data_IF_265585168752
#
_entry.id   IF_265585168752
#
_cell.length_a   1.000
_cell.length_b   1.000
_cell.length_c   1.000
_cell.angle_alpha   90.00
_cell.angle_beta   90.00
_cell.angle_gamma   90.00
#
_symmetry.space_group_name_H-M   'P 1'
#
loop_
_entity.id
_entity.type
_entity.pdbx_description
1 polymer ?
#
# COMPACT_ATOMS: atom_id res chain seq x y z
N UNK A 1 70.78 32.10 -29.85
CA UNK A 1 69.66 31.92 -29.03
C UNK A 1 70.18 30.83 -27.94
N UNK A 2 69.72 31.17 -26.97
CA UNK A 2 69.97 30.06 -25.84
C UNK A 2 69.15 29.92 -25.62
N UNK A 3 68.83 28.19 -25.51
CA UNK A 3 67.59 27.57 -25.02
C UNK A 3 67.46 27.20 -23.44
N UNK A 4 66.71 27.31 -23.14
CA UNK A 4 66.42 26.93 -21.50
C UNK A 4 65.56 25.74 -21.60
N UNK A 5 66.35 24.76 -21.16
CA UNK A 5 65.57 23.71 -20.82
C UNK A 5 64.93 22.91 -19.50
N UNK A 6 63.83 23.06 -19.52
CA UNK A 6 62.84 22.69 -18.41
C UNK A 6 62.72 21.32 -18.15
N UNK A 7 63.45 21.02 -17.35
CA UNK A 7 63.53 19.33 -17.11
C UNK A 7 62.17 18.64 -16.21
N UNK A 8 61.48 19.55 -14.91
CA UNK A 8 60.63 19.42 -14.02
C UNK A 8 60.20 21.15 -13.83
N UNK A 9 58.77 20.79 -13.51
CA UNK A 9 58.56 22.17 -12.98
C UNK A 9 58.69 21.93 -11.32
N UNK A 10 58.49 22.64 -10.52
CA UNK A 10 58.76 22.80 -8.87
C UNK A 10 57.55 23.38 -8.84
N UNK A 11 57.06 24.13 -8.90
CA UNK A 11 55.71 24.88 -8.86
C UNK A 11 55.59 26.37 -8.24
N UNK A 12 54.44 26.76 -7.67
CA UNK A 12 54.65 27.90 -8.13
C UNK A 12 55.29 28.94 -6.50
N UNK A 13 56.39 30.00 -6.71
CA UNK A 13 56.97 30.40 -5.40
C UNK A 13 56.74 32.17 -5.42
N UNK A 14 55.61 31.99 -5.16
CA UNK A 14 55.12 33.68 -5.26
C UNK A 14 56.34 34.72 -4.35
N UNK A 15 56.55 34.63 -3.06
CA UNK A 15 57.24 35.01 -2.15
C UNK A 15 58.91 35.52 -2.29
N UNK A 16 59.21 34.39 -3.56
CA UNK A 16 60.71 34.44 -4.03
C UNK A 16 60.92 35.28 -4.88
N UNK A 17 62.00 36.53 -4.74
CA UNK A 17 62.15 37.15 -6.07
C UNK A 17 63.17 36.49 -7.29
N UNK A 18 62.74 37.37 -8.23
CA UNK A 18 62.95 36.36 -9.52
C UNK A 18 64.57 36.19 -9.83
N UNK A 19 65.28 36.89 -9.12
CA UNK A 19 67.10 36.77 -8.83
C UNK A 19 67.34 35.29 -8.38
N UNK A 20 66.54 34.93 -7.02
CA UNK A 20 66.60 33.52 -6.10
C UNK A 20 65.55 32.30 -6.58
N UNK A 21 64.71 32.60 -7.27
CA UNK A 21 63.61 31.58 -7.79
C UNK A 21 64.76 30.06 -8.43
N UNK A 22 64.30 28.98 -7.71
CA UNK A 22 64.91 28.05 -8.02
C UNK A 22 64.55 27.54 -9.57
N UNK A 23 65.64 27.06 -10.29
CA UNK A 23 65.08 26.61 -11.67
C UNK A 23 64.12 25.26 -11.75
N UNK A 24 63.02 26.16 -12.24
CA UNK A 24 61.85 25.06 -12.67
C UNK A 24 61.05 25.23 -11.39
N UNK A 25 61.09 26.67 -10.86
CA UNK A 25 59.87 26.81 -10.31
C UNK A 25 59.65 28.74 -10.80
N UNK A 26 57.96 29.09 -10.87
CA UNK A 26 58.12 30.29 -11.26
C UNK A 26 57.24 30.98 -9.98
N UNK A 27 57.16 32.35 -10.17
CA UNK A 27 56.48 33.28 -9.37
C UNK A 27 54.89 32.96 -10.05
N UNK A 28 54.77 33.04 -10.90
CA UNK A 28 52.86 32.92 -11.56
C UNK A 28 53.07 31.94 -12.20
N UNK A 29 51.94 30.88 -11.98
CA UNK A 29 51.44 29.82 -13.34
C UNK A 29 50.17 29.83 -13.50
N UNK A 30 49.61 30.22 -14.54
CA UNK A 30 48.54 30.41 -15.08
C UNK A 30 48.11 28.90 -15.79
N UNK A 31 46.86 28.39 -15.68
CA UNK A 31 46.52 27.62 -16.66
C UNK A 31 47.31 25.97 -16.63
N UNK A 32 47.72 26.12 -15.64
CA UNK A 32 48.97 24.96 -15.36
C UNK A 32 48.87 23.82 -14.17
N UNK A 33 49.02 22.75 -14.00
CA UNK A 33 48.96 22.02 -12.87
C UNK A 33 49.96 21.76 -12.36
N UNK A 34 50.04 22.10 -11.27
CA UNK A 34 50.87 22.55 -9.87
C UNK A 34 51.62 21.13 -9.43
N UNK A 35 50.43 19.75 -8.71
CA UNK A 35 50.97 18.91 -8.18
C UNK A 35 51.89 17.84 -8.99
N UNK A 36 51.74 17.46 -10.49
CA UNK A 36 52.20 16.70 -11.18
C UNK A 36 54.47 16.74 -11.18
N UNK A 37 54.72 17.53 -11.17
CA UNK A 37 55.97 17.93 -11.80
C UNK A 37 56.24 18.62 -13.15
N UNK A 38 55.18 18.12 -13.81
CA UNK A 38 54.77 17.82 -15.13
C UNK A 38 54.29 19.59 -15.59
N UNK A 39 55.15 20.23 -16.65
CA UNK A 39 54.12 21.57 -17.38
C UNK A 39 52.72 21.22 -18.29
N UNK A 40 51.95 20.55 -17.37
CA UNK A 40 50.88 20.21 -18.06
C UNK A 40 49.34 21.45 -18.22
N UNK A 41 49.00 21.82 -19.00
CA UNK A 41 47.76 22.56 -18.75
C UNK A 41 46.52 22.09 -18.62
N UNK A 42 45.63 22.94 -17.70
CA UNK A 42 44.32 22.65 -17.45
C UNK A 42 43.55 22.03 -19.13
N UNK A 43 42.55 21.13 -19.53
CA UNK A 43 41.86 21.37 -19.88
C UNK A 43 40.83 22.14 -20.23
N UNK A 44 40.21 22.71 -21.19
CA UNK A 44 39.16 23.42 -21.61
C UNK A 44 37.48 22.75 -20.82
N UNK A 45 37.08 23.38 -19.90
CA UNK A 45 35.86 23.06 -19.62
C UNK A 45 34.94 22.48 -20.59
N UNK A 46 34.50 21.44 -20.71
CA UNK A 46 33.48 20.74 -21.58
C UNK A 46 32.08 21.00 -21.04
N UNK A 47 31.39 21.85 -21.92
CA UNK A 47 30.05 21.66 -21.46
C UNK A 47 29.31 20.59 -21.51
N UNK A 48 29.28 19.97 -19.97
CA UNK A 48 27.99 18.79 -20.33
C UNK A 48 26.45 19.35 -20.33
N UNK A 49 25.87 20.03 -20.30
CA UNK A 49 24.60 20.11 -19.80
C UNK A 49 24.43 21.47 -20.33
N UNK A 50 22.86 22.46 -20.61
CA UNK A 50 22.63 23.73 -19.99
C UNK A 50 21.39 22.91 -19.36
N UNK A 51 21.21 23.62 -18.28
CA UNK A 51 20.56 23.05 -17.24
C UNK A 51 19.19 24.15 -17.44
N UNK A 52 18.69 24.75 -18.21
CA UNK A 52 18.23 25.52 -18.74
C UNK A 52 17.54 26.71 -17.94
N UNK A 53 18.08 27.09 -16.27
CA UNK A 53 17.28 27.41 -15.26
C UNK A 53 17.56 28.91 -15.20
N UNK A 54 16.62 29.59 -15.15
CA UNK A 54 17.24 31.37 -14.85
C UNK A 54 17.29 31.47 -13.66
N UNK A 55 18.23 32.59 -12.76
CA UNK A 55 18.27 33.34 -11.64
C UNK A 55 19.88 32.08 -11.31
N UNK A 56 20.16 32.61 -10.28
CA UNK A 56 21.74 32.31 -9.48
C UNK A 56 21.60 30.62 -8.88
N UNK A 57 21.57 29.77 -9.13
CA UNK A 57 21.70 28.37 -9.26
C UNK A 57 22.75 28.34 -7.50
N UNK A 58 22.10 28.05 -6.80
CA UNK A 58 23.00 27.79 -5.28
C UNK A 58 22.93 26.10 -5.08
N UNK A 59 22.13 25.60 -5.91
CA UNK A 59 22.44 24.06 -5.11
C UNK A 59 22.20 23.56 -6.31
N UNK A 60 23.04 22.47 -6.61
CA UNK A 60 23.19 21.30 -8.24
C UNK A 60 23.44 20.17 -7.84
N UNK A 61 22.48 19.28 -8.12
CA UNK A 61 22.35 17.71 -8.01
C UNK A 61 21.92 16.93 -9.12
N UNK A 62 22.72 15.93 -9.17
CA UNK A 62 23.02 15.14 -10.74
C UNK A 62 21.87 13.92 -10.10
N UNK A 63 20.66 13.73 -10.97
CA UNK A 63 19.69 12.40 -10.45
C UNK A 63 20.37 11.43 -11.54
N UNK A 64 20.32 10.28 -11.49
CA UNK A 64 20.23 9.33 -12.68
C UNK A 64 18.81 8.59 -12.77
N UNK A 65 18.68 8.46 -13.74
CA UNK A 65 17.15 7.63 -14.25
C UNK A 65 17.65 6.00 -13.65
N UNK A 66 16.60 5.65 -13.11
CA UNK A 66 16.76 4.39 -12.84
C UNK A 66 16.72 3.03 -13.38
N UNK A 67 15.87 3.63 -14.71
CA UNK A 67 16.02 2.78 -15.96
C UNK A 67 16.59 2.59 -17.03
N UNK A 68 17.60 3.57 -17.53
CA UNK A 68 18.28 3.81 -18.52
C UNK A 68 19.68 4.44 -18.07
N UNK A 69 19.95 4.91 -17.35
CA UNK A 69 21.23 4.95 -16.42
C UNK A 69 21.59 7.03 -16.71
N UNK A 70 20.74 7.51 -18.04
CA UNK A 70 21.17 8.70 -17.78
C UNK A 70 21.23 9.59 -17.22
N UNK A 71 21.66 10.64 -17.01
CA UNK A 71 21.44 11.72 -15.93
C UNK A 71 20.81 12.91 -16.46
N UNK A 72 20.33 13.79 -15.53
CA UNK A 72 19.67 15.21 -15.19
C UNK A 72 19.90 15.92 -14.29
N UNK A 73 20.07 17.60 -14.56
CA UNK A 73 20.48 17.77 -12.65
C UNK A 73 19.32 18.85 -12.51
N UNK A 74 19.15 18.73 -11.20
CA UNK A 74 18.08 19.22 -10.54
C UNK A 74 18.85 20.79 -10.06
N UNK A 75 17.87 21.67 -10.20
CA UNK A 75 19.00 22.94 -9.67
C UNK A 75 17.91 23.87 -9.16
N UNK A 76 18.55 24.19 -8.03
CA UNK A 76 17.75 25.06 -6.63
C UNK A 76 17.84 26.33 -6.54
N UNK A 77 17.09 27.46 -6.68
CA UNK A 77 17.65 28.89 -6.39
C UNK A 77 18.41 29.09 -4.90
N UNK A 78 17.73 28.13 -4.33
CA UNK A 78 18.21 28.12 -2.38
C UNK A 78 19.23 27.06 -2.43
N UNK A 79 19.70 27.52 -1.23
CA UNK A 79 20.86 26.14 -0.55
C UNK A 79 20.04 25.13 -0.14
N UNK A 80 20.10 24.29 -0.65
CA UNK A 80 19.12 22.98 -0.17
C UNK A 80 20.19 21.70 0.08
N UNK A 81 19.93 21.26 1.27
CA UNK A 81 21.09 20.07 1.59
C UNK A 81 19.80 18.87 1.46
N UNK A 82 20.52 17.76 0.15
CA UNK A 82 20.03 16.97 -0.45
C UNK A 82 20.18 15.10 0.54
N UNK A 83 19.69 14.59 0.99
CA UNK A 83 19.72 13.13 1.13
C UNK A 83 18.97 11.80 0.74
N UNK A 84 20.07 11.05 0.23
CA UNK A 84 19.46 10.30 -0.63
C UNK A 84 18.79 9.19 0.07
N UNK A 85 17.83 8.27 -0.09
CA UNK A 85 17.47 7.24 0.73
C UNK A 85 18.24 6.05 0.30
N UNK A 86 19.75 5.82 1.03
CA UNK A 86 20.48 4.71 0.58
C UNK A 86 19.89 3.81 1.32
N UNK A 87 20.02 2.89 0.82
CA UNK A 87 19.67 1.35 1.24
C UNK A 87 18.32 0.46 1.73
N UNK A 88 18.59 -0.43 1.26
CA UNK A 88 17.10 -1.38 1.36
C UNK A 88 16.80 -1.47 2.54
N UNK A 89 14.93 -1.02 2.57
CA UNK A 89 14.58 -1.63 3.69
C UNK A 89 14.78 -3.38 3.78
N UNK A 90 15.45 -3.85 4.10
CA UNK A 90 15.29 -5.58 4.33
C UNK A 90 14.17 -5.78 5.25
N UNK A 91 12.93 -5.63 4.52
CA UNK A 91 11.91 -6.07 4.55
C UNK A 91 11.88 -7.69 3.59
N UNK A 92 11.43 -8.77 3.91
CA UNK A 92 11.94 -9.86 3.53
C UNK A 92 11.58 -10.30 1.90
N UNK A 93 10.81 -9.42 1.00
CA UNK A 93 10.41 -8.93 -0.39
C UNK A 93 10.77 -8.22 -0.62
N UNK A 94 11.12 -6.89 -0.58
CA UNK A 94 11.54 -5.68 -1.50
C UNK A 94 13.09 -5.24 -1.09
N UNK A 95 13.81 -5.00 -1.83
CA UNK A 95 15.49 -5.21 -1.09
C UNK A 95 15.91 -3.89 -2.13
N UNK A 96 15.08 -2.89 -2.71
CA UNK A 96 15.64 -1.82 -2.99
C UNK A 96 14.61 -0.87 -3.31
N UNK A 97 15.09 0.46 -2.36
CA UNK A 97 14.17 1.46 -2.95
C UNK A 97 14.15 1.80 -4.82
N UNK A 98 13.46 1.28 -5.62
CA UNK A 98 13.75 1.04 -6.81
C UNK A 98 13.33 2.80 -7.54
N UNK A 99 12.38 3.50 -6.43
CA UNK A 99 11.61 4.75 -6.53
C UNK A 99 13.08 5.86 -6.67
N UNK A 100 14.49 5.22 -5.94
CA UNK A 100 15.79 6.57 -6.07
C UNK A 100 15.13 7.55 -5.11
N UNK A 101 14.09 7.56 -4.27
CA UNK A 101 13.64 9.10 -3.37
C UNK A 101 14.93 9.73 -2.92
N UNK A 102 14.94 10.70 -2.89
CA UNK A 102 15.57 12.37 -2.27
C UNK A 102 14.88 12.77 -1.65
N UNK A 103 15.50 13.03 -0.54
CA UNK A 103 14.81 14.44 0.43
C UNK A 103 15.78 15.63 0.62
N UNK A 104 14.81 16.82 0.96
CA UNK A 104 15.72 17.92 1.28
C UNK A 104 15.27 19.04 1.39
N UNK A 105 15.84 19.77 2.25
CA UNK A 105 15.59 20.72 3.05
C UNK A 105 16.05 22.22 2.62
N UNK A 106 16.05 23.06 3.28
CA UNK A 106 16.37 24.76 2.56
C UNK A 106 15.53 25.39 1.56
N UNK A 107 14.21 24.34 1.25
CA UNK A 107 13.63 25.23 0.46
C UNK A 107 11.84 25.09 0.84
N UNK A 108 11.39 25.98 1.80
CA UNK A 108 10.60 26.21 2.65
C UNK A 108 10.26 24.81 3.56
N UNK A 109 8.83 23.82 3.35
CA UNK A 109 8.91 22.63 4.42
C UNK A 109 9.91 21.44 3.90
N UNK A 110 10.41 20.65 4.74
CA UNK A 110 10.80 19.40 4.02
C UNK A 110 10.34 18.77 3.19
N UNK A 111 10.83 18.03 1.84
CA UNK A 111 10.19 17.72 0.79
C UNK A 111 11.03 16.70 0.67
N UNK A 112 10.48 15.20 -0.35
CA UNK A 112 10.55 14.26 -0.26
C UNK A 112 10.28 14.31 -1.97
N UNK A 113 11.26 13.81 -3.03
CA UNK A 113 10.88 13.38 -4.62
C UNK A 113 11.72 12.30 -5.10
N UNK A 114 11.39 12.07 -5.82
CA UNK A 114 11.99 10.80 -7.04
C UNK A 114 12.15 11.65 -8.34
N UNK A 115 13.21 10.17 -9.06
CA UNK A 115 13.56 10.72 -10.34
C UNK A 115 11.98 11.17 -11.35
N UNK A 116 10.94 10.08 -11.08
CA UNK A 116 9.62 10.21 -12.19
C UNK A 116 9.29 11.68 -12.04
N UNK A 117 8.93 12.13 -10.25
CA UNK A 117 8.73 13.28 -10.12
C UNK A 117 8.72 14.83 -10.48
N UNK A 118 10.01 14.33 -10.28
CA UNK A 118 11.41 15.65 -10.10
C UNK A 118 11.26 15.67 -12.30
N UNK A 119 11.34 14.89 -12.82
CA UNK A 119 11.02 15.20 -14.19
C UNK A 119 10.19 14.97 -14.97
N UNK A 120 8.68 14.96 -14.30
CA UNK A 120 7.76 14.99 -14.95
C UNK A 120 7.10 16.57 -15.97
N UNK A 121 7.97 16.45 -16.93
CA UNK A 121 7.37 17.64 -17.47
C UNK A 121 9.11 18.02 -18.87
N UNK A 122 9.30 19.56 -18.89
CA UNK A 122 10.29 19.68 -19.88
C UNK A 122 11.33 20.21 -18.76
N UNK A 123 12.33 20.20 -18.41
CA UNK A 123 13.11 21.58 -18.05
C UNK A 123 13.48 22.60 -18.04
N UNK A 124 13.56 23.32 -17.06
CA UNK A 124 14.62 22.99 -15.96
C UNK A 124 13.79 22.13 -14.93
N UNK A 125 14.75 21.58 -14.85
CA UNK A 125 14.38 20.49 -13.13
C UNK A 125 15.16 21.11 -11.68
N UNK A 126 14.27 20.43 -10.61
CA UNK A 126 12.97 19.78 -10.72
C UNK A 126 12.18 20.44 -11.41
N UNK A 127 11.11 20.16 -11.75
CA UNK A 127 9.46 20.58 -12.54
C UNK A 127 8.76 21.74 -11.03
N UNK A 128 8.48 22.49 -11.82
CA UNK A 128 6.75 22.75 -10.87
C UNK A 128 6.40 21.87 -9.77
N UNK A 129 6.32 21.93 -8.40
CA UNK A 129 5.67 20.68 -7.83
C UNK A 129 6.08 19.39 -8.32
N UNK A 130 7.15 19.45 -8.73
CA UNK A 130 7.89 18.05 -8.79
C UNK A 130 8.50 17.16 -7.52
N UNK A 131 7.72 17.51 -6.30
CA UNK A 131 7.85 16.86 -5.13
C UNK A 131 7.18 16.66 -4.14
N UNK A 132 6.89 16.42 -3.24
CA UNK A 132 5.67 16.36 -1.99
C UNK A 132 6.23 16.66 -0.75
N UNK A 133 5.16 17.59 0.26
CA UNK A 133 6.06 17.62 2.12
C UNK A 133 6.15 16.64 1.98
N UNK A 134 7.30 15.96 3.25
CA UNK A 134 7.42 15.17 3.65
C UNK A 134 6.95 15.23 4.83
N UNK A 135 6.35 13.70 5.12
CA UNK A 135 5.31 13.26 6.05
C UNK A 135 4.22 13.10 5.43
N UNK A 136 3.82 12.21 6.00
CA UNK A 136 2.24 11.49 5.73
C UNK A 136 0.89 13.04 6.02
N UNK A 137 -0.18 13.23 5.34
CA UNK A 137 -1.19 13.79 5.48
C UNK A 137 -1.82 13.46 6.82
N UNK A 138 -2.87 14.34 7.17
CA UNK A 138 -3.66 13.63 8.28
C UNK A 138 -4.99 13.02 7.37
N UNK A 139 -5.94 12.05 7.60
CA UNK A 139 -6.95 11.32 7.58
C UNK A 139 -8.41 12.73 7.17
N UNK A 140 -8.93 12.76 6.19
CA UNK A 140 -9.64 13.85 6.63
C UNK A 140 -11.15 13.40 6.80
N UNK A 141 -11.68 12.07 6.32
CA UNK A 141 -12.76 11.12 6.33
C UNK A 141 -12.84 10.93 7.65
N UNK A 142 -14.07 11.00 8.61
CA UNK A 142 -14.42 9.67 9.36
C UNK A 142 -15.31 8.60 8.88
N UNK A 143 -14.23 7.39 9.38
CA UNK A 143 -15.42 5.97 8.74
C UNK A 143 -16.54 5.55 9.53
N UNK A 144 -17.70 4.81 9.10
CA UNK A 144 -18.76 4.66 9.28
C UNK A 144 -19.20 3.29 9.76
N UNK A 145 -19.36 2.83 11.10
CA UNK A 145 -19.38 1.76 11.21
C UNK A 145 -20.72 1.09 11.43
N UNK A 146 -21.53 -0.15 10.62
CA UNK A 146 -22.49 -0.44 11.04
C UNK A 146 -22.70 -1.94 10.89
N UNK A 147 -23.32 -2.42 12.29
CA UNK A 147 -23.99 -3.74 12.51
C UNK A 147 -24.89 -4.47 11.41
N UNK A 148 -24.10 -5.13 11.23
CA UNK A 148 -25.39 -6.37 10.02
C UNK A 148 -26.64 -6.69 11.24
N UNK A 149 -27.62 -6.11 10.66
CA UNK A 149 -29.21 -6.47 11.93
C UNK A 149 -28.82 -8.08 11.50
N UNK A 150 -28.75 -8.73 13.24
CA UNK A 150 -29.14 -10.24 13.17
C UNK A 150 -31.04 -10.09 13.83
N UNK A 151 -31.58 -10.88 12.49
CA UNK A 151 -32.98 -10.69 12.91
C UNK A 151 -33.25 -11.82 13.91
N UNK A 152 -33.86 -11.34 14.51
CA UNK A 152 -34.62 -12.81 15.29
C UNK A 152 -35.96 -13.66 13.94
N UNK A 153 -35.27 -14.45 13.83
CA UNK A 153 -36.04 -15.75 12.66
C UNK A 153 -36.74 -16.40 13.85
N UNK A 154 -37.76 -16.44 12.78
CA UNK A 154 -38.92 -17.41 13.38
C UNK A 154 -38.91 -19.26 12.94
N UNK A 155 -39.12 -20.17 13.10
CA UNK A 155 -39.09 -21.25 12.88
C UNK A 155 -40.52 -21.78 12.20
N UNK A 156 -40.08 -22.62 11.00
CA UNK A 156 -41.28 -23.59 10.21
C UNK A 156 -41.32 -24.77 10.53
N UNK A 157 -40.08 -25.58 11.11
CA UNK A 157 -40.09 -26.95 11.11
C UNK A 157 -39.37 -26.56 12.11
N UNK A 158 -39.34 -27.97 13.08
CA UNK A 158 -38.00 -28.26 13.65
C UNK A 158 -37.44 -29.97 13.63
N UNK A 159 -36.55 -30.53 13.85
CA UNK A 159 -36.50 -31.63 13.65
C UNK A 159 -34.99 -32.34 14.53
N UNK A 160 -35.24 -33.52 15.10
CA UNK A 160 -33.79 -33.81 15.95
C UNK A 160 -33.48 -35.39 15.56
N UNK A 161 -32.13 -35.39 14.98
CA UNK A 161 -31.45 -36.95 14.36
C UNK A 161 -30.88 -37.87 15.72
N UNK A 162 -30.58 -38.92 15.90
CA UNK A 162 -30.07 -39.92 16.90
C UNK A 162 -29.32 -39.52 17.03
N UNK A 163 -28.83 -38.69 16.41
CA UNK A 163 -27.18 -38.03 17.32
C UNK A 163 -27.40 -37.04 18.18
N UNK A 164 -28.42 -36.77 18.57
CA UNK A 164 -28.65 -35.06 18.96
C UNK A 164 -28.07 -33.57 18.61
N UNK A 165 -28.63 -33.74 17.07
CA UNK A 165 -28.49 -32.93 16.13
C UNK A 165 -29.79 -32.21 15.77
N UNK A 166 -30.43 -31.15 16.76
CA UNK A 166 -31.68 -30.67 15.91
C UNK A 166 -31.83 -29.71 14.67
N UNK A 167 -31.77 -29.27 14.36
CA UNK A 167 -32.11 -28.77 12.66
C UNK A 167 -33.38 -27.42 13.43
N UNK A 168 -33.35 -26.28 12.79
CA UNK A 168 -34.00 -25.21 13.03
C UNK A 168 -34.05 -25.05 11.72
N UNK A 169 -35.08 -24.56 11.16
CA UNK A 169 -35.60 -24.41 9.94
C UNK A 169 -36.68 -23.10 9.72
N UNK A 170 -35.61 -22.38 9.26
CA UNK A 170 -36.32 -20.80 9.52
C UNK A 170 -36.90 -20.21 8.20
N UNK A 171 -37.84 -19.26 8.54
CA UNK A 171 -39.07 -18.99 7.59
C UNK A 171 -38.25 -17.78 6.79
N UNK A 172 -36.95 -17.25 7.35
CA UNK A 172 -36.06 -16.53 6.29
C UNK A 172 -34.43 -16.10 6.39
N UNK A 173 -33.82 -15.43 5.92
CA UNK A 173 -32.26 -15.63 6.10
C UNK A 173 -31.91 -15.02 7.30
N UNK A 174 -31.35 -15.98 8.04
CA UNK A 174 -30.50 -15.78 9.19
C UNK A 174 -29.07 -14.66 9.12
N UNK A 175 -28.85 -15.11 8.15
CA UNK A 175 -27.23 -14.27 8.10
C UNK A 175 -26.11 -14.75 9.12
N UNK A 176 -26.38 -15.89 9.74
CA UNK A 176 -25.40 -16.58 10.85
C UNK A 176 -24.20 -17.42 10.01
N UNK A 177 -23.40 -18.00 10.67
CA UNK A 177 -22.19 -18.35 9.89
C UNK A 177 -21.99 -19.61 10.70
N UNK A 178 -21.47 -20.96 10.42
CA UNK A 178 -20.97 -21.73 11.49
C UNK A 178 -19.90 -21.32 12.53
N UNK A 179 -20.56 -21.87 13.44
CA UNK A 179 -19.60 -21.41 15.19
C UNK A 179 -20.03 -20.10 15.87
N UNK A 180 -21.14 -19.69 14.91
CA UNK A 180 -22.35 -18.53 15.58
C UNK A 180 -22.58 -19.16 17.12
N UNK A 181 -22.63 -18.21 18.08
CA UNK A 181 -23.58 -18.79 18.78
C UNK A 181 -24.90 -18.28 19.08
N UNK A 182 -25.70 -19.08 19.24
CA UNK A 182 -27.53 -18.15 19.30
C UNK A 182 -28.05 -19.21 20.47
N UNK A 183 -29.44 -18.55 20.81
CA UNK A 183 -30.71 -19.03 21.69
C UNK A 183 -31.45 -19.04 20.81
N UNK A 184 -31.69 -20.40 20.85
CA UNK A 184 -32.85 -21.32 20.38
C UNK A 184 -34.34 -20.91 21.27
N UNK A 185 -35.76 -20.93 21.49
CA UNK A 185 -36.70 -20.31 22.10
C UNK A 185 -38.11 -20.33 21.53
N UNK A 186 -39.17 -20.75 22.43
CA UNK A 186 -40.70 -20.47 22.41
C UNK A 186 -40.77 -21.48 21.46
N UNK A 187 -40.38 -22.47 21.30
CA UNK A 187 -40.72 -24.27 20.24
C UNK A 187 -42.05 -24.84 20.89
N UNK A 188 -43.06 -23.85 21.89
CA UNK A 188 -44.18 -24.53 22.17
C UNK A 188 -44.33 -24.80 23.27
N UNK A 189 -45.49 -25.55 23.97
CA UNK A 189 -45.59 -26.10 25.45
C UNK A 189 -45.49 -27.55 25.65
N UNK A 190 -45.65 -28.24 24.04
CA UNK A 190 -45.60 -29.64 24.82
C UNK A 190 -44.08 -29.99 25.25
N UNK A 191 -43.63 -31.39 25.83
CA UNK A 191 -42.51 -31.52 26.61
C UNK A 191 -41.54 -31.55 25.04
N UNK A 192 -41.87 -32.45 24.44
CA UNK A 192 -41.15 -32.70 22.76
C UNK A 192 -40.41 -31.33 22.13
N UNK A 193 -41.53 -30.28 22.07
CA UNK A 193 -41.50 -28.82 21.48
C UNK A 193 -40.31 -28.09 22.73
N UNK A 194 -40.54 -28.26 23.92
CA UNK A 194 -39.54 -27.28 24.63
C UNK A 194 -38.04 -28.03 24.63
N UNK A 195 -37.78 -29.58 24.57
CA UNK A 195 -36.86 -30.05 24.78
C UNK A 195 -36.09 -29.26 22.69
N UNK A 196 -36.20 -28.74 22.27
CA UNK A 196 -35.51 -27.62 20.79
C UNK A 196 -35.13 -26.70 21.54
N UNK A 197 -35.50 -25.61 22.64
CA UNK A 197 -34.93 -24.60 22.91
C UNK A 197 -33.48 -25.07 23.50
N UNK A 198 -32.71 -24.37 23.52
CA UNK A 198 -31.77 -24.01 23.67
C UNK A 198 -30.75 -22.56 23.84
N UNK A 199 -30.09 -22.37 24.91
CA UNK A 199 -29.17 -21.04 25.11
C UNK A 199 -27.68 -21.52 25.14
N UNK A 200 -26.93 -20.77 24.62
CA UNK A 200 -25.66 -19.98 24.14
C UNK A 200 -24.86 -21.71 23.03
N UNK A 201 -25.77 -22.34 22.14
CA UNK A 201 -25.63 -23.17 21.33
C UNK A 201 -25.05 -22.72 20.53
N UNK A 202 -23.66 -23.51 19.67
CA UNK A 202 -23.08 -23.39 18.75
C UNK A 202 -24.02 -23.95 17.61
N UNK A 203 -23.82 -23.06 16.26
CA UNK A 203 -24.80 -23.68 15.31
C UNK A 203 -23.42 -23.74 13.71
N UNK A 204 -24.04 -24.94 13.04
CA UNK A 204 -23.43 -25.00 11.71
C UNK A 204 -24.63 -25.16 10.51
N UNK A 205 -24.00 -24.04 10.06
CA UNK A 205 -25.02 -23.26 8.85
C UNK A 205 -25.21 -24.59 7.83
N UNK A 206 -26.72 -24.72 7.63
CA UNK A 206 -27.06 -25.45 6.11
C UNK A 206 -26.78 -25.14 5.23
N UNK A 207 -27.67 -23.91 4.99
CA UNK A 207 -28.51 -23.01 3.98
C UNK A 207 -28.70 -21.34 5.02
N UNK A 208 -29.16 -20.68 3.80
CA UNK A 208 -29.80 -19.17 4.70
C UNK A 208 -30.61 -19.08 5.38
N UNK A 209 -31.41 -19.97 5.30
CA UNK A 209 -32.34 -20.27 6.16
C UNK A 209 -32.02 -21.11 7.36
N UNK A 210 -31.58 -22.66 7.28
CA UNK A 210 -31.73 -23.39 7.97
C UNK A 210 -30.03 -23.93 8.71
N UNK A 211 -30.45 -24.31 10.26
CA UNK A 211 -29.36 -24.66 10.47
C UNK A 211 -28.83 -25.79 11.34
N UNK A 212 -28.03 -26.54 11.79
CA UNK A 212 -28.03 -27.54 13.01
C UNK A 212 -27.23 -26.66 14.64
N UNK A 213 -27.46 -27.36 15.56
CA UNK A 213 -27.36 -26.85 16.75
C UNK A 213 -27.28 -28.50 17.70
N UNK A 214 -26.64 -28.30 19.04
CA UNK A 214 -26.79 -29.22 19.98
C UNK A 214 -28.31 -29.37 21.09
N UNK A 215 -28.74 -30.48 20.90
CA UNK A 215 -29.92 -30.22 21.38
C UNK A 215 -30.12 -32.05 22.10
N UNK A 216 -30.06 -32.39 22.82
CA UNK A 216 -29.94 -33.74 23.61
C UNK A 216 -31.71 -34.07 23.97
N UNK A 217 -31.93 -35.34 23.20
CA UNK A 217 -33.16 -35.99 23.19
C UNK A 217 -33.16 -37.35 21.69
N UNK A 218 -34.24 -38.06 21.98
CA UNK A 218 -35.08 -38.57 20.93
C UNK A 218 -35.02 -37.94 19.42
N UNK A 219 -34.52 -39.09 18.43
CA UNK A 219 -34.96 -38.76 17.22
C UNK A 219 -36.57 -38.27 17.29
N UNK A 220 -36.23 -37.19 16.94
CA UNK A 220 -37.92 -36.29 15.95
C UNK A 220 -37.89 -36.29 15.26
N UNK A 221 -38.81 -36.12 14.07
CA UNK A 221 -39.29 -36.43 12.99
C UNK A 221 -39.77 -34.83 12.76
N UNK A 222 -39.15 -34.31 11.34
CA UNK A 222 -39.76 -32.85 10.97
C UNK A 222 -41.06 -32.53 11.16
N UNK A 223 -41.36 -31.71 12.24
CA UNK A 223 -42.55 -31.16 12.72
C UNK A 223 -42.70 -29.81 12.37
N UNK A 224 -43.90 -29.83 11.74
CA UNK A 224 -44.24 -27.95 11.66
C UNK A 224 -44.13 -27.21 12.93
N UNK A 225 -43.46 -26.13 12.91
CA UNK A 225 -43.27 -25.14 13.73
C UNK A 225 -43.50 -24.27 13.66
N UNK A 226 -44.15 -22.82 14.36
CA UNK A 226 -43.90 -21.47 13.85
C UNK A 226 -43.52 -20.42 14.96
N UNK A 227 -43.74 -21.34 16.33
CA UNK A 227 -43.49 -20.34 17.45
C UNK A 227 -42.01 -19.88 18.36
N UNK A 228 -40.93 -21.19 17.44
CA UNK A 228 -39.91 -21.26 17.61
C UNK A 228 -39.03 -20.11 17.02
N UNK A 229 -37.91 -19.47 17.67
CA UNK A 229 -37.20 -18.50 17.69
C UNK A 229 -35.67 -18.27 17.85
N UNK A 230 -34.78 -18.29 17.11
CA UNK A 230 -33.59 -18.02 17.02
C UNK A 230 -33.06 -16.81 17.14
N UNK A 231 -32.13 -16.35 18.30
CA UNK A 231 -31.42 -15.34 18.11
C UNK A 231 -30.09 -15.36 18.29
N UNK A 232 -28.97 -14.24 18.16
CA UNK A 232 -27.64 -14.25 18.48
C UNK A 232 -27.74 -13.93 19.94
N UNK A 233 -26.61 -14.90 20.44
CA UNK A 233 -26.17 -15.24 21.82
C UNK A 233 -24.89 -14.45 21.86
N UNK A 234 -24.91 -14.53 23.14
CA UNK A 234 -23.17 -13.80 23.89
C UNK A 234 -23.24 -12.63 24.02
N UNK A 235 -21.92 -12.29 24.70
CA UNK A 235 -22.00 -10.66 25.34
C UNK A 235 -21.69 -9.42 24.09
N UNK A 236 -22.56 -8.34 24.53
CA UNK A 236 -22.42 -7.37 23.65
C UNK A 236 -20.84 -6.66 23.96
N UNK A 237 -20.42 -6.54 22.87
CA UNK A 237 -18.63 -5.78 22.47
C UNK A 237 -19.06 -4.66 21.73
N UNK A 238 -18.34 -3.52 22.62
CA UNK A 238 -18.32 -2.03 21.58
C UNK A 238 -17.30 -2.14 20.79
N UNK A 239 -17.21 -1.55 19.50
CA UNK A 239 -15.90 -1.64 18.55
C UNK A 239 -16.32 -0.39 17.84
N UNK A 240 -14.43 0.44 17.85
CA UNK A 240 -14.60 1.60 16.62
C UNK A 240 -13.56 1.22 15.59
N UNK A 241 -13.75 2.22 14.36
CA UNK A 241 -13.01 1.93 13.70
C UNK A 241 -12.25 3.07 13.25
N UNK A 242 -10.79 2.91 13.01
CA UNK A 242 -10.26 4.11 12.26
C UNK A 242 -9.09 3.72 11.36
N UNK A 243 -8.91 4.28 10.14
CA UNK A 243 -7.90 3.85 9.21
C UNK A 243 -6.73 5.03 9.30
N UNK A 244 -5.83 4.68 8.84
CA UNK A 244 -4.42 5.61 8.67
C UNK A 244 -4.42 5.11 6.95
N UNK A 245 -3.38 6.34 6.66
CA UNK A 245 -2.88 6.59 5.05
C UNK A 245 -1.71 5.27 5.24
N UNK A 246 -1.20 4.67 4.12
CA UNK A 246 -0.09 3.72 4.14
C UNK A 246 0.74 3.99 2.48
N UNK A 247 2.10 4.32 2.70
CA UNK A 247 2.61 3.91 1.75
C UNK A 247 3.15 2.38 1.12
N UNK A 248 4.15 2.08 0.10
CA UNK A 248 4.38 1.08 -0.29
C UNK A 248 5.55 0.49 1.11
N UNK A 249 6.12 1.56 1.08
CA UNK A 249 7.67 1.21 2.46
C UNK A 249 7.09 1.09 3.61
N UNK A 250 5.91 0.99 3.92
CA UNK A 250 5.01 0.94 5.62
C UNK A 250 5.07 2.15 6.34
N UNK A 251 5.39 3.73 5.03
CA UNK A 251 5.18 4.94 6.00
C UNK A 251 3.79 4.93 6.57
N UNK A 252 3.45 4.98 7.39
CA UNK A 252 2.04 5.10 7.85
C UNK A 252 1.80 6.63 8.83
N UNK A 253 0.40 7.15 8.44
CA UNK A 253 -0.25 8.29 8.82
C UNK A 253 -0.44 7.84 10.07
N UNK A 254 -0.80 9.32 11.04
CA UNK A 254 -1.45 9.08 12.27
C UNK A 254 -3.26 8.47 11.90
N UNK A 255 -3.70 8.04 12.90
CA UNK A 255 -4.67 7.66 12.75
C UNK A 255 -5.92 9.00 12.41
N UNK A 256 -7.56 8.46 11.49
CA UNK A 256 -8.99 9.17 11.42
C UNK A 256 -9.11 9.34 12.39
N UNK A 257 -10.03 10.24 12.40
CA UNK A 257 -11.18 10.40 13.86
C UNK A 257 -11.63 8.87 14.07
N UNK A 258 -11.89 8.43 14.98
CA UNK A 258 -12.87 7.05 15.07
C UNK A 258 -14.63 7.15 14.21
N UNK A 259 -14.86 5.76 14.02
CA UNK A 259 -16.19 5.68 13.88
C UNK A 259 -16.65 6.23 14.65
N UNK A 260 -18.33 5.89 14.59
CA UNK A 260 -19.53 5.66 15.12
C UNK A 260 -18.99 3.92 16.28
N UNK A 261 -19.90 4.19 17.22
CA UNK A 261 -19.45 3.17 18.39
C UNK A 261 -20.90 1.55 17.55
N UNK A 262 -20.00 1.11 17.85
CA UNK A 262 -21.27 -0.17 17.05
C UNK A 262 -21.07 -1.32 18.24
N UNK A 263 -22.45 -1.55 18.51
CA UNK A 263 -22.54 -2.49 19.65
C UNK A 263 -22.75 -4.33 18.71
N UNK A 264 -22.12 -4.79 19.00
CA UNK A 264 -22.21 -6.38 17.89
C UNK A 264 -21.73 -7.17 19.19
N UNK A 265 -22.33 -8.21 18.81
CA UNK A 265 -22.74 -9.91 19.58
C UNK A 265 -21.41 -10.61 18.44
N UNK A 266 -20.70 -11.61 19.34
CA UNK A 266 -19.39 -12.39 18.82
C UNK A 266 -19.82 -12.87 17.22
N UNK A 267 -19.37 -13.27 16.81
CA UNK A 267 -19.86 -13.51 15.08
C UNK A 267 -20.40 -12.70 14.37
N UNK A 268 -20.96 -11.67 14.76
CA UNK A 268 -21.38 -10.69 14.03
C UNK A 268 -20.90 -9.50 12.89
N UNK A 269 -21.31 -9.49 11.88
CA UNK A 269 -20.61 -8.76 10.93
C UNK A 269 -21.14 -7.48 10.76
N UNK A 270 -19.44 -6.68 10.76
CA UNK A 270 -19.99 -4.93 10.43
C UNK A 270 -19.66 -4.55 9.42
N UNK A 271 -20.50 -3.63 8.85
CA UNK A 271 -19.52 -2.96 7.40
C UNK A 271 -19.19 -1.78 7.96
N UNK A 272 -18.34 -1.40 7.57
CA UNK A 272 -17.33 -0.35 8.14
C UNK A 272 -17.21 0.49 6.51
N UNK A 273 -17.90 1.52 6.44
CA UNK A 273 -18.26 2.70 5.21
C UNK A 273 -17.60 3.54 4.92
N UNK A 274 -17.71 4.75 3.84
CA UNK A 274 -16.93 6.34 4.11
C UNK A 274 -15.34 6.45 4.32
N UNK A 275 -14.85 4.73 3.62
CA UNK A 275 -13.37 5.12 3.62
C UNK A 275 -13.16 5.49 2.56
N UNK A 276 -11.73 6.17 2.20
CA UNK A 276 -11.30 6.60 0.99
C UNK A 276 -11.44 5.40 -0.09
N UNK A 277 -11.55 5.85 -1.15
CA UNK A 277 -11.18 4.93 -2.47
C UNK A 277 -9.77 4.98 -3.41
N UNK A 278 -9.51 6.40 -2.98
CA UNK A 278 -8.86 7.15 -3.74
C UNK A 278 -7.45 7.72 -2.51
N UNK A 279 -5.87 7.88 -3.09
CA UNK A 279 -5.19 9.18 -2.14
C UNK A 279 -5.76 10.59 -2.51
N UNK A 280 -5.00 11.46 -1.26
CA UNK A 280 -5.82 12.70 -1.48
C UNK A 280 -5.18 13.32 -2.29
N UNK A 281 -5.87 14.49 -2.92
CA UNK A 281 -5.62 15.62 -4.16
C UNK A 281 -4.14 16.58 -3.87
N UNK A 282 -3.60 16.52 -5.10
CA UNK A 282 -3.06 17.46 -4.55
C UNK A 282 -2.73 18.79 -3.62
N UNK A 283 -1.65 19.01 -2.71
CA UNK A 283 -0.01 18.78 -3.04
C UNK A 283 0.01 17.39 -2.08
N UNK A 284 -0.58 16.63 -1.05
CA UNK A 284 -0.34 16.28 -0.30
C UNK A 284 -0.53 14.55 -0.47
N UNK A 285 0.01 14.10 -1.42
CA UNK A 285 0.05 12.61 -2.07
C UNK A 285 0.86 11.74 -1.89
N UNK A 286 2.18 12.48 -1.15
CA UNK A 286 3.56 11.32 -0.09
C UNK A 286 3.62 10.14 -1.17
N UNK A 287 3.54 9.82 -1.75
CA UNK A 287 3.37 8.26 -2.27
C UNK A 287 2.25 7.44 -1.67
N UNK A 288 1.22 8.01 -1.31
CA UNK A 288 0.11 6.94 -0.42
C UNK A 288 -0.31 6.45 -1.74
N UNK A 289 -1.24 4.89 -1.37
CA UNK A 289 -1.03 3.71 -1.91
C UNK A 289 -2.07 3.06 -1.49
N UNK A 290 -2.57 3.45 -0.32
CA UNK A 290 -3.85 2.42 0.20
C UNK A 290 -4.13 3.30 2.05
N UNK A 291 -4.98 2.64 2.71
CA UNK A 291 -5.09 2.86 3.84
C UNK A 291 -4.94 0.95 4.84
N UNK A 292 -4.35 1.50 5.82
CA UNK A 292 -4.77 0.46 7.22
C UNK A 292 -5.82 0.77 8.03
N UNK A 293 -6.83 -0.65 7.91
CA UNK A 293 -8.87 -0.69 8.62
C UNK A 293 -7.67 -0.83 10.19
N UNK A 294 -8.03 -0.06 11.03
CA UNK A 294 -7.90 -0.56 12.57
C UNK A 294 -9.50 -0.76 13.27
N UNK A 295 -9.48 -2.07 13.48
CA UNK A 295 -10.52 -1.94 15.08
C UNK A 295 -9.68 -1.52 16.34
N UNK A 296 -10.71 -1.21 17.39
CA UNK A 296 -11.00 -1.32 18.85
C UNK A 296 -10.95 -3.00 19.53
N UNK A 297 -10.18 -3.22 20.38
CA UNK A 297 -10.43 -3.91 21.40
C UNK A 297 -10.48 -3.17 22.44
N UNK A 298 -11.61 -3.56 23.10
CA UNK A 298 -12.10 -2.74 24.53
C UNK A 298 -11.30 -3.66 25.39
N UNK A 299 -10.25 -3.29 26.36
CA UNK A 299 -10.33 -4.19 27.60
C UNK A 299 -10.74 -2.88 28.78
N UNK A 300 -10.47 -3.87 30.17
CA UNK A 300 -10.66 -3.48 31.17
C UNK A 300 -9.56 -2.39 31.58
N UNK A 301 -8.39 -2.59 31.04
CA UNK A 301 -7.05 -1.12 30.88
C UNK A 301 -6.68 -0.42 30.05
N UNK A 302 -7.03 -0.98 28.77
CA UNK A 302 -6.92 0.26 27.40
C UNK A 302 -7.89 -0.21 26.60
N UNK A 303 -7.72 0.94 25.56
CA UNK A 303 -8.58 1.14 24.41
C UNK A 303 -7.34 0.47 23.42
N UNK A 304 -7.08 -0.49 22.81
CA UNK A 304 -6.08 -0.80 21.87
C UNK A 304 -6.50 -0.80 20.63
N UNK A 305 -5.68 -0.54 19.08
CA UNK A 305 -6.27 -0.55 17.82
C UNK A 305 -5.56 -1.67 17.33
N UNK A 306 -6.14 -2.72 16.59
CA UNK A 306 -5.83 -3.93 15.98
C UNK A 306 -5.85 -3.81 14.60
N UNK A 307 -4.83 -4.28 13.83
CA UNK A 307 -5.00 -3.75 12.37
C UNK A 307 -5.48 -5.35 12.21
N UNK A 308 -7.24 -4.68 10.75
CA UNK A 308 -7.93 -5.78 10.59
C UNK A 308 -7.26 -6.02 9.12
N UNK A 309 -7.00 -5.10 8.17
CA UNK A 309 -6.78 -5.34 6.65
C UNK A 309 -5.80 -3.99 6.08
N UNK A 310 -5.19 -3.97 5.05
CA UNK A 310 -4.17 -3.22 4.48
C UNK A 310 -5.28 -3.12 3.04
N UNK A 311 -5.39 -1.92 2.71
CA UNK A 311 -6.26 -1.72 1.61
C UNK A 311 -5.86 -0.72 0.77
N UNK A 312 -5.35 -1.51 -0.62
CA UNK A 312 -4.37 -1.02 -1.39
C UNK A 312 -5.63 -0.28 -2.25
N UNK A 313 -5.69 1.21 -2.83
CA UNK A 313 -6.17 1.67 -3.56
C UNK A 313 -6.55 1.25 -5.15
N UNK A 314 -7.19 1.28 -6.18
CA UNK A 314 -7.59 0.80 -7.48
C UNK A 314 -6.44 1.54 -8.35
N UNK A 315 -6.27 0.29 -9.30
CA UNK A 315 -4.78 0.80 -10.46
C UNK A 315 -5.71 0.29 -11.86
N UNK A 316 -5.95 1.05 -12.74
CA UNK A 316 -5.84 0.47 -13.99
C UNK A 316 -5.30 0.03 -14.93
N UNK A 317 -5.38 -1.18 -15.39
CA UNK A 317 -4.59 -2.01 -16.33
C UNK A 317 -4.27 -1.70 -17.37
N UNK A 318 -2.97 -1.54 -18.18
CA UNK A 318 -2.42 -0.39 -19.19
C UNK A 318 -2.71 -1.63 -20.28
N UNK A 319 -2.15 -2.97 -20.12
CA UNK A 319 -1.75 -3.90 -20.70
C UNK A 319 -2.11 -5.63 -20.17
N UNK A 320 -3.28 -6.43 -21.09
CA UNK A 320 -3.09 -7.84 -20.72
C UNK A 320 -2.49 -8.55 -21.89
N UNK A 321 -2.21 -9.86 -21.46
CA UNK A 321 -1.43 -10.49 -22.85
C UNK A 321 -1.81 -12.04 -21.91
N UNK A 322 -2.32 -13.12 -22.50
CA UNK A 322 -2.54 -14.42 -21.67
C UNK A 322 -1.81 -15.32 -22.99
N UNK A 323 -1.00 -16.47 -22.26
CA UNK A 323 -0.15 -17.23 -23.48
C UNK A 323 -0.55 -18.74 -22.13
N UNK A 324 -1.23 -19.30 -22.91
CA UNK A 324 -1.87 -20.44 -22.08
C UNK A 324 -2.48 -20.43 -21.01
N UNK A 325 -2.14 -20.84 -19.88
CA UNK A 325 -3.39 -20.36 -18.39
C UNK A 325 -2.22 -18.87 -17.89
N UNK A 326 -1.28 -18.52 -18.83
CA UNK A 326 -0.35 -17.41 -18.01
C UNK A 326 -1.13 -15.94 -18.34
N UNK A 327 -1.79 -15.52 -17.77
CA UNK A 327 -2.38 -14.41 -17.54
C UNK A 327 -0.62 -13.36 -17.49
N UNK A 328 -0.35 -12.10 -18.26
CA UNK A 328 0.55 -10.72 -17.40
C UNK A 328 -0.40 -9.53 -17.76
N UNK A 329 -0.50 -8.66 -16.60
CA UNK A 329 -1.04 -7.51 -16.74
C UNK A 329 0.19 -6.79 -16.34
N UNK A 330 -0.50 -5.54 -16.58
CA UNK A 330 0.86 -4.39 -16.54
C UNK A 330 -0.44 -2.93 -16.34
N UNK A 331 0.23 -2.27 -15.21
CA UNK A 331 -0.41 -1.23 -14.27
C UNK A 331 -0.49 -0.36 -14.72
N UNK A 332 -0.99 0.70 -14.66
CA UNK A 332 -0.86 2.41 -15.00
C UNK A 332 0.07 2.77 -13.56
N UNK A 333 0.12 2.20 -12.72
CA UNK A 333 0.75 2.64 -11.44
C UNK A 333 1.39 1.51 -10.65
N UNK A 334 2.77 1.36 -9.75
CA UNK A 334 3.10 0.43 -9.48
C UNK A 334 2.33 -0.33 -8.22
N UNK A 335 2.27 -1.90 -8.54
CA UNK A 335 1.25 -2.71 -7.56
C UNK A 335 1.43 -3.06 -6.46
N UNK A 336 3.14 -3.15 -5.99
CA UNK A 336 3.02 -3.28 -4.42
C UNK A 336 2.63 -5.00 -4.02
N UNK A 337 3.10 -5.87 -5.21
CA UNK A 337 2.01 -7.03 -4.89
C UNK A 337 3.21 -7.65 -4.38
N UNK A 338 3.26 -8.64 -4.00
CA UNK A 338 3.89 -10.01 -3.49
C UNK A 338 2.87 -11.35 -4.13
N UNK A 339 4.26 -12.40 -4.48
CA UNK A 339 3.83 -13.78 -4.78
C UNK A 339 2.75 -14.41 -4.21
N UNK A 340 1.59 -14.64 -4.21
CA UNK A 340 0.63 -15.33 -3.91
C UNK A 340 -0.63 -14.18 -2.76
N UNK A 341 0.01 -13.05 -3.59
CA UNK A 341 -1.10 -11.73 -2.44
C UNK A 341 -2.89 -12.12 -3.82
N UNK A 342 -3.66 -11.82 -3.43
CA UNK A 342 -5.16 -11.75 -3.96
C UNK A 342 -5.39 -10.17 -4.20
N UNK A 343 -5.80 -10.88 -5.53
CA UNK A 343 -6.35 -9.32 -5.78
C UNK A 343 -7.36 -9.52 -6.35
N UNK A 344 -8.61 -8.11 -6.69
CA UNK A 344 -9.85 -8.11 -7.48
C UNK A 344 -9.43 -7.55 -8.88
N UNK A 345 -9.87 -8.13 -10.23
CA UNK A 345 -9.62 -7.69 -11.24
C UNK A 345 -10.72 -7.40 -11.48
N UNK A 346 -11.55 -6.61 -12.36
CA UNK A 346 -12.94 -5.91 -12.62
C UNK A 346 -13.05 -5.22 -13.72
N UNK A 347 -14.17 -5.18 -14.47
CA UNK A 347 -14.17 -3.88 -15.79
C UNK A 347 -13.44 -4.50 -16.69
N UNK A 348 -12.64 -5.50 -16.68
CA UNK A 348 -12.32 -6.08 -17.89
C UNK A 348 -13.45 -6.44 -19.25
N UNK A 349 -12.86 -6.44 -20.73
CA UNK A 349 -13.66 -7.03 -21.60
C UNK A 349 -13.21 -7.48 -22.60
N UNK A 350 -12.11 -8.02 -22.34
CA UNK A 350 -11.17 -8.82 -23.14
C UNK A 350 -11.73 -9.99 -23.14
N UNK A 351 -11.90 -11.46 -23.77
CA UNK A 351 -12.23 -12.61 -23.50
C UNK A 351 -13.41 -12.50 -23.28
N UNK A 352 -14.77 -11.77 -23.50
CA UNK A 352 -15.88 -11.61 -22.98
C UNK A 352 -16.46 -11.35 -21.47
N UNK A 353 -14.96 -10.76 -20.44
CA UNK A 353 -14.99 -10.68 -19.27
C UNK A 353 -14.23 -11.47 -18.84
N UNK A 354 -14.32 -12.83 -19.30
CA UNK A 354 -13.97 -13.73 -18.53
C UNK A 354 -12.85 -13.43 -17.29
N UNK A 355 -11.96 -12.96 -17.28
CA UNK A 355 -10.81 -12.70 -16.71
C UNK A 355 -11.46 -11.69 -15.41
N UNK A 356 -12.32 -11.38 -15.12
CA UNK A 356 -13.08 -10.57 -13.90
C UNK A 356 -12.96 -11.64 -12.78
N UNK A 357 -12.90 -11.17 -11.81
CA UNK A 357 -12.60 -12.04 -10.67
C UNK A 357 -11.96 -12.10 -9.48
N UNK A 358 -11.66 -13.36 -8.42
CA UNK A 358 -10.23 -12.87 -7.78
C UNK A 358 -9.16 -14.19 -7.97
N UNK A 359 -7.94 -13.47 -8.16
CA UNK A 359 -6.80 -14.41 -8.37
C UNK A 359 -5.69 -13.98 -7.13
N UNK A 360 -4.69 -14.83 -7.52
CA UNK A 360 -3.61 -14.36 -6.78
C UNK A 360 -2.41 -14.57 -7.71
N UNK A 361 -1.49 -13.70 -6.97
CA UNK A 361 -0.37 -12.93 -7.92
C UNK A 361 1.04 -14.79 -8.20
N UNK A 362 1.09 -15.03 -9.26
CA UNK A 362 2.09 -16.17 -9.61
C UNK A 362 3.50 -15.61 -9.55
N UNK A 363 3.34 -14.50 -10.26
CA UNK A 363 5.49 -14.10 -10.13
C UNK A 363 5.00 -12.67 -10.02
N UNK A 364 6.03 -12.22 -9.63
CA UNK A 364 6.60 -10.61 -10.11
C UNK A 364 7.34 -9.97 -11.30
N UNK A 365 7.43 -9.57 -12.32
CA UNK A 365 7.63 -9.06 -13.80
C UNK A 365 8.99 -8.00 -13.19
N UNK A 366 7.63 -7.28 -12.55
CA UNK A 366 8.45 -5.33 -12.49
C UNK A 366 7.19 -4.68 -11.60
N UNK A 367 7.51 -3.63 -11.19
CA UNK A 367 7.09 -2.62 -10.60
C UNK A 367 5.57 -2.38 -10.67
N UNK A 368 5.30 -2.90 -12.05
CA UNK A 368 4.23 -2.62 -12.67
C UNK A 368 3.47 -3.61 -13.56
N UNK A 369 3.93 -4.74 -13.75
CA UNK A 369 3.83 -5.62 -14.39
C UNK A 369 3.77 -7.01 -13.34
N UNK A 370 2.85 -7.88 -13.54
CA UNK A 370 3.06 -9.11 -12.72
C UNK A 370 2.18 -10.12 -13.52
N UNK A 371 2.03 -11.57 -12.99
CA UNK A 371 1.41 -12.97 -13.77
C UNK A 371 0.60 -13.28 -12.93
N UNK A 372 -0.59 -13.60 -12.89
CA UNK A 372 -1.58 -14.72 -12.81
C UNK A 372 -1.76 -16.01 -12.91
N UNK A 373 -2.49 -16.51 -12.66
CA UNK A 373 -3.49 -17.92 -13.65
C UNK A 373 -4.69 -18.06 -14.11
N UNK A 374 -4.59 -18.11 -15.25
CA UNK A 374 -5.97 -17.66 -15.23
C UNK A 374 -6.78 -19.02 -16.96
N UNK A 375 -7.11 -19.70 -16.98
CA UNK A 375 -7.22 -20.49 -18.20
C UNK A 375 -8.80 -19.62 -18.95
N UNK A 376 -8.44 -19.36 -20.92
CA UNK A 376 -9.20 -19.33 -21.87
C UNK A 376 -8.80 -18.89 -22.68
N UNK A 377 -8.99 -18.16 -23.83
CA UNK A 377 -8.22 -18.12 -25.31
C UNK A 377 -6.80 -17.09 -24.89
N UNK A 378 -6.10 -17.51 -26.22
CA UNK A 378 -4.72 -16.99 -26.17
C UNK A 378 -5.44 -15.04 -26.67
N UNK A 379 -4.92 -14.25 -26.11
CA UNK A 379 -4.76 -12.89 -25.99
C UNK A 379 -3.41 -12.04 -26.14
N UNK A 380 -3.05 -11.89 -27.57
CA UNK A 380 -2.07 -11.02 -28.04
C UNK A 380 -2.16 -9.86 -26.74
N UNK A 381 -0.75 -9.57 -26.76
CA UNK A 381 -0.89 -7.84 -25.80
C UNK A 381 -1.84 -7.34 -26.55
N UNK A 382 -2.58 -6.77 -25.69
CA UNK A 382 -3.87 -5.45 -26.00
C UNK A 382 -3.44 -4.75 -24.73
N UNK A 383 -3.51 -3.37 -25.43
CA UNK A 383 -3.77 -1.45 -24.59
C UNK A 383 -5.16 -1.76 -23.97
#
# INVERSE_FOLDING_TARGET
>A
MGSVKLTRFLGEAPKISTELLPDGAAQNAFNVKLYSGDLIPYRTPKLVENVGRTGTIQTLYKLTNPTNGNNVFLTYLNDVDIATASAPWTTTSNTEDTEQRFYYTGDGTPKVSNYDLATNGSAPYPVTNGYYDLGLPLPTTTPTATAVSFSVISSTHYERDSGNTAIFYGSGNHNLRSGNIVSVRDFGTSDEAKAFNATNVEVTVLNATDFTYFSPGDAVSKTANTTGRSELAGNTQIRTYVYTWVTPWDEEAIPSLPSNEVYIKEGQTVTVSNLPQAKPSAPAQNFIRGIRLYRTVVSSAATEYFLLATLWFPTTTTKVKRVGSVVTLTLSSPHNFIVDDRFKLSGMTTDSGSMNGTFSVASIVDKYTFTFSDSGNAISETA
#
